data_IF_151079034555
#
_entry.id   IF_151079034555
#
_cell.length_a   1.000
_cell.length_b   1.000
_cell.length_c   1.000
_cell.angle_alpha   90.00
_cell.angle_beta   90.00
_cell.angle_gamma   90.00
#
_symmetry.space_group_name_H-M   'P 1'
#
loop_
_entity.id
_entity.type
_entity.pdbx_description
1 polymer ?
#
# COMPACT_ATOMS: atom_id res chain seq x y z
N UNK A 1 2.64 -7.66 6.83
CA UNK A 1 3.68 -8.25 5.34
C UNK A 1 3.87 -6.80 4.54
N UNK A 2 4.60 -6.63 3.99
CA UNK A 2 5.70 -5.73 3.39
C UNK A 2 5.55 -5.61 2.18
N UNK A 3 4.95 -4.60 0.97
CA UNK A 3 4.94 -4.58 -0.36
C UNK A 3 5.59 -3.58 -0.63
N UNK A 4 6.70 -4.05 -1.44
CA UNK A 4 7.82 -2.46 -1.81
C UNK A 4 7.39 -1.80 -2.81
N UNK A 5 6.57 -0.75 -3.06
CA UNK A 5 6.66 -0.76 -4.40
C UNK A 5 7.45 0.68 -4.45
N UNK A 6 8.41 0.94 -3.23
CA UNK A 6 9.00 2.15 -3.43
C UNK A 6 8.08 3.49 -4.27
N UNK A 7 7.34 3.70 -3.71
CA UNK A 7 7.04 4.48 -4.64
C UNK A 7 7.01 6.21 -4.75
N UNK A 8 7.59 7.10 -5.19
CA UNK A 8 7.73 8.36 -5.44
C UNK A 8 7.15 9.39 -4.64
N UNK A 9 5.78 9.16 -5.34
CA UNK A 9 4.41 9.71 -5.25
C UNK A 9 3.67 8.97 -3.77
N UNK A 10 3.80 9.11 -2.69
CA UNK A 10 3.57 8.38 -1.85
C UNK A 10 1.78 9.13 -1.85
N UNK A 11 1.76 10.22 -2.07
CA UNK A 11 0.44 10.81 -1.89
C UNK A 11 -1.08 10.30 -2.80
N UNK A 12 -0.21 9.80 -4.09
CA UNK A 12 -1.19 9.15 -5.21
C UNK A 12 -1.47 7.99 -4.56
N UNK A 13 -0.10 6.84 -3.96
CA UNK A 13 -0.77 5.84 -3.61
C UNK A 13 -1.35 5.53 -2.59
N UNK A 14 -1.11 6.30 -1.09
CA UNK A 14 -2.11 6.94 -0.51
C UNK A 14 -3.61 7.09 -0.91
N UNK A 15 -3.89 8.08 -1.91
CA UNK A 15 -5.26 8.18 -2.21
C UNK A 15 -5.89 7.41 -2.88
N UNK A 16 -4.79 6.49 -3.63
CA UNK A 16 -5.44 4.71 -4.55
C UNK A 16 -5.94 4.10 -3.38
N UNK A 17 -5.11 4.01 -2.25
CA UNK A 17 -5.54 2.92 -0.98
C UNK A 17 -6.80 3.53 -0.72
N UNK A 18 -7.01 4.48 -0.21
CA UNK A 18 -7.89 5.35 0.71
C UNK A 18 -9.31 5.21 -0.35
N UNK A 19 -9.00 5.24 -1.74
CA UNK A 19 -10.57 5.13 -2.74
C UNK A 19 -10.95 3.86 -2.83
N UNK A 20 -10.16 2.72 -2.50
CA UNK A 20 -10.33 1.34 -2.85
C UNK A 20 -10.63 0.69 -1.86
N UNK A 21 -10.56 1.17 -0.12
CA UNK A 21 -10.87 0.36 0.96
C UNK A 21 -12.35 1.63 1.46
N UNK A 22 -12.24 2.69 0.70
CA UNK A 22 -13.31 3.72 1.65
C UNK A 22 -12.82 4.56 2.69
N UNK A 23 -11.64 4.52 3.31
CA UNK A 23 -11.39 4.73 4.68
C UNK A 23 -10.48 5.83 4.71
N UNK A 24 -10.72 7.07 5.03
CA UNK A 24 -9.44 8.24 4.45
C UNK A 24 -8.18 8.11 5.37
N UNK A 25 -6.61 8.35 4.53
CA UNK A 25 -5.70 8.23 4.73
C UNK A 25 -5.28 9.25 6.29
N UNK A 26 -4.98 9.27 6.88
CA UNK A 26 -4.43 10.06 8.31
C UNK A 26 -2.78 9.88 8.13
N UNK A 27 -2.18 11.30 8.11
CA UNK A 27 -0.94 11.46 7.93
C UNK A 27 -0.08 11.56 9.29
N UNK A 28 0.82 10.54 9.37
CA UNK A 28 1.38 10.48 10.87
C UNK A 28 2.44 10.80 11.21
N UNK A 29 2.48 12.41 11.74
CA UNK A 29 3.25 13.05 11.93
C UNK A 29 4.75 12.20 12.05
N UNK A 30 5.83 13.08 11.92
CA UNK A 30 7.70 12.57 12.98
C UNK A 30 7.32 12.36 13.61
N UNK A 31 7.83 11.03 14.19
CA UNK A 31 9.09 10.54 13.31
C UNK A 31 9.02 9.33 12.29
N UNK A 32 7.46 9.42 12.51
CA UNK A 32 7.18 7.87 11.87
C UNK A 32 7.02 8.73 10.07
N UNK A 33 6.37 9.45 9.86
CA UNK A 33 6.25 10.90 8.57
C UNK A 33 5.20 9.22 7.49
N UNK A 34 4.54 8.42 7.80
CA UNK A 34 3.91 7.47 7.27
C UNK A 34 2.78 7.87 7.50
N UNK A 35 1.62 7.25 6.45
CA UNK A 35 0.15 7.58 6.33
C UNK A 35 -0.31 5.87 7.02
N UNK A 36 -1.71 6.20 7.69
CA UNK A 36 -2.08 5.15 8.23
C UNK A 36 -3.84 5.67 7.40
N UNK A 37 -3.92 3.75 7.55
CA UNK A 37 -5.48 3.77 6.10
C UNK A 37 -5.76 3.24 6.91
N UNK A 38 -7.15 3.23 8.05
CA UNK A 38 -7.53 2.50 8.75
C UNK A 38 -6.81 1.75 9.74
N UNK A 39 -6.79 0.55 10.25
CA UNK A 39 -5.32 0.04 11.28
C UNK A 39 -5.04 -1.30 11.25
N UNK A 40 -5.21 -1.44 9.34
CA UNK A 40 -4.59 -2.54 8.94
C UNK A 40 -3.58 -2.20 7.92
N UNK A 41 -3.49 -1.08 7.49
CA UNK A 41 -2.62 -0.59 6.34
C UNK A 41 -1.77 0.47 6.81
N UNK A 42 -0.60 0.63 6.12
CA UNK A 42 0.02 1.83 6.21
C UNK A 42 0.94 2.25 5.36
N UNK A 43 1.30 3.17 4.62
CA UNK A 43 2.40 3.46 3.81
C UNK A 43 3.44 4.04 4.19
N UNK A 44 4.71 3.83 4.12
CA UNK A 44 5.66 3.68 5.03
C UNK A 44 6.09 5.57 3.94
N UNK A 45 7.13 5.65 5.29
CA UNK A 45 8.36 7.15 4.24
C UNK A 45 8.62 6.85 3.47
N UNK A 46 9.41 5.26 3.28
CA UNK A 46 10.10 5.32 2.12
C UNK A 46 8.85 4.85 0.49
N UNK A 47 7.40 4.54 0.96
CA UNK A 47 6.35 4.38 -0.39
C UNK A 47 6.43 3.31 -0.33
N UNK A 48 6.29 2.40 0.69
CA UNK A 48 5.87 0.84 0.79
C UNK A 48 4.58 1.13 1.69
N UNK A 49 3.72 -0.31 0.99
CA UNK A 49 2.13 -0.56 1.66
C UNK A 49 2.82 -1.59 2.80
N UNK A 50 2.35 -1.44 3.76
CA UNK A 50 2.71 -2.06 5.42
C UNK A 50 1.06 -2.47 5.77
N UNK A 51 0.69 -4.22 5.63
CA UNK A 51 -0.58 -4.79 5.83
C UNK A 51 -0.31 -5.60 7.38
N UNK A 52 -1.15 -5.00 8.00
CA UNK A 52 -0.83 -6.25 9.09
C UNK A 52 -1.98 -7.49 9.02
N UNK A 53 -1.47 -7.89 10.05
CA UNK A 53 -1.62 -9.33 10.24
C UNK A 53 -3.27 -9.95 9.94
N UNK A 54 -3.93 -8.66 11.20
CA UNK A 54 -5.05 -8.78 10.92
C UNK A 54 -6.01 -8.36 10.25
N UNK A 55 -5.43 -7.93 9.05
CA UNK A 55 -6.18 -7.55 7.89
C UNK A 55 -6.90 -8.45 7.23
N UNK A 56 -8.01 -8.16 6.34
CA UNK A 56 -8.94 -9.43 5.65
C UNK A 56 -8.17 -9.97 4.47
N UNK A 57 -7.95 -11.23 4.11
CA UNK A 57 -7.23 -11.42 2.85
C UNK A 57 -7.96 -11.09 2.00
N UNK A 58 -9.21 -11.46 1.79
CA UNK A 58 -10.08 -10.98 0.52
C UNK A 58 -9.80 -9.19 0.33
N UNK A 59 -9.75 -8.33 1.21
CA UNK A 59 -9.91 -7.57 1.44
C UNK A 59 -8.76 -6.91 0.59
N UNK A 60 -7.83 -7.32 1.35
CA UNK A 60 -6.45 -7.28 0.73
C UNK A 60 -5.99 -7.70 -0.58
N UNK A 61 -6.39 -9.23 -1.20
CA UNK A 61 -5.92 -9.47 -2.49
C UNK A 61 -6.88 -7.86 -3.31
N UNK A 62 -7.79 -8.08 -2.97
CA UNK A 62 -8.77 -6.91 -3.60
C UNK A 62 -8.14 -5.76 -3.94
N UNK A 63 -7.47 -5.25 -3.00
CA UNK A 63 -6.68 -4.03 -2.89
C UNK A 63 -5.40 -3.99 -3.65
N UNK A 64 -4.63 -5.05 -3.53
CA UNK A 64 -3.56 -5.33 -4.53
C UNK A 64 -4.09 -5.33 -5.87
N UNK A 65 -4.77 -6.18 -6.29
CA UNK A 65 -5.28 -6.17 -7.80
C UNK A 65 -5.45 -4.89 -8.10
N UNK A 66 -6.20 -4.34 -7.36
CA UNK A 66 -6.78 -2.69 -7.75
C UNK A 66 -5.39 -1.83 -8.21
N UNK A 67 -4.38 -1.75 -7.12
CA UNK A 67 -3.52 -0.97 -7.19
C UNK A 67 -2.70 -1.55 -8.47
N UNK A 68 -2.67 -2.50 -9.04
CA UNK A 68 -1.93 -3.21 -9.98
C UNK A 68 -2.96 -2.60 -11.30
N UNK A 69 -4.10 -2.35 -11.37
CA UNK A 69 -4.66 -2.40 -12.63
C UNK A 69 -4.44 -0.21 -12.31
N UNK A 70 -4.30 -0.05 -11.79
CA UNK A 70 -3.52 2.08 -11.31
C UNK A 70 -2.70 1.85 -11.90
N UNK A 71 -1.26 0.78 -12.04
CA UNK A 71 -0.12 0.66 -12.36
C UNK A 71 1.12 0.47 -11.35
N UNK A 72 0.48 0.18 -10.19
CA UNK A 72 1.45 0.33 -9.07
C UNK A 72 1.75 -0.92 -9.06
N UNK A 73 2.94 -1.65 -9.28
CA UNK A 73 3.51 -3.27 -9.02
C UNK A 73 4.56 -2.82 -8.15
N UNK A 74 5.22 -4.42 -8.02
CA UNK A 74 6.35 -4.30 -6.92
C UNK A 74 7.75 -5.17 -7.97
N UNK A 75 8.71 -3.61 -7.89
CA UNK A 75 9.47 -4.11 -9.32
C UNK A 75 10.16 -5.39 -8.82
N UNK A 76 10.38 -6.16 -7.42
CA UNK A 76 11.23 -6.78 -7.69
C UNK A 76 10.63 -8.09 -7.92
N UNK A 77 9.21 -8.42 -7.73
CA UNK A 77 8.80 -9.69 -8.16
C UNK A 77 9.09 -9.99 -9.63
N UNK A 78 9.83 -9.24 -10.43
CA UNK A 78 9.82 -9.21 -11.40
C UNK A 78 10.25 -10.68 -11.71
N UNK A 79 11.62 -10.64 -11.06
CA UNK A 79 12.36 -11.77 -11.41
C UNK A 79 11.49 -13.26 -11.65
N UNK A 80 10.79 -13.41 -10.97
CA UNK A 80 10.49 -15.25 -10.63
C UNK A 80 9.43 -15.37 -11.43
N UNK A 81 9.14 -14.27 -12.11
CA UNK A 81 7.97 -14.99 -12.47
C UNK A 81 8.72 -15.10 -13.85
N UNK A 82 8.80 -15.61 -14.09
CA UNK A 82 8.74 -16.09 -15.20
C UNK A 82 9.13 -16.76 -15.27
N UNK A 83 9.11 -16.67 -15.26
CA UNK A 83 9.59 -16.78 -15.68
C UNK A 83 9.31 -17.62 -16.06
#
# INVERSE_FOLDING_TARGET
MTIAYHSQNRKELVKAISEIIGIPAVYQFMPTCAYQIGECYTVTKSGDLEISDQADHKETERLLAELANRGYVVPDKIGRAHV
#
